data_IF_304854648394
#
_entry.id   IF_304854648394
#
_cell.length_a   1.000
_cell.length_b   1.000
_cell.length_c   1.000
_cell.angle_alpha   90.00
_cell.angle_beta   90.00
_cell.angle_gamma   90.00
#
_symmetry.space_group_name_H-M   'P 1'
#
loop_
_entity.id
_entity.type
_entity.pdbx_description
1 polymer ?
#
# COMPACT_ATOMS: atom_id res chain seq x y z
N UNK A 1 -9.28 0.60 -17.24
CA UNK A 1 -8.35 1.69 -16.98
C UNK A 1 -7.40 1.25 -15.77
N UNK A 2 -6.33 1.51 -16.15
CA UNK A 2 -5.18 0.84 -15.29
C UNK A 2 -4.98 1.97 -13.90
N UNK A 3 -5.30 2.28 -12.82
CA UNK A 3 -5.37 3.12 -11.82
C UNK A 3 -4.10 3.00 -11.54
N UNK A 4 -3.38 1.31 -11.43
CA UNK A 4 -2.22 1.88 -11.03
C UNK A 4 -0.86 2.95 -11.02
N UNK A 5 -0.93 3.43 -10.30
CA UNK A 5 0.53 4.71 -10.43
C UNK A 5 1.42 4.35 -10.15
N UNK A 6 2.01 3.52 -9.58
CA UNK A 6 3.18 3.03 -8.83
C UNK A 6 3.56 1.72 -8.89
N UNK A 7 4.36 0.83 -9.05
CA UNK A 7 4.70 -0.51 -9.26
C UNK A 7 6.30 -0.42 -8.65
N UNK A 8 6.18 -1.29 -7.47
CA UNK A 8 7.86 -1.42 -7.09
C UNK A 8 8.13 -3.22 -7.03
N UNK A 9 9.14 -3.28 -7.45
CA UNK A 9 9.79 -4.72 -7.76
C UNK A 9 10.79 -4.94 -6.38
N UNK A 10 10.16 -6.00 -5.86
CA UNK A 10 11.39 -6.49 -4.25
C UNK A 10 11.36 -8.39 -4.53
N UNK A 11 12.50 -8.21 -3.50
CA UNK A 11 12.55 -9.90 -3.20
C UNK A 11 12.37 -10.18 -1.83
N UNK A 12 11.93 -11.15 -1.96
CA UNK A 12 11.47 -11.31 -0.18
C UNK A 12 12.13 -13.24 -0.36
N UNK A 13 13.07 -13.90 0.51
CA UNK A 13 13.33 -15.00 0.48
C UNK A 13 13.78 -15.79 -0.94
N UNK A 14 14.47 -14.66 -1.69
CA UNK A 14 14.13 -15.25 -3.14
C UNK A 14 13.43 -15.40 -3.98
N UNK A 15 11.96 -15.09 -3.62
CA UNK A 15 10.53 -15.15 -4.94
C UNK A 15 10.56 -13.66 -4.51
N UNK A 16 9.64 -13.24 -6.13
CA UNK A 16 9.86 -11.90 -6.50
C UNK A 16 8.23 -11.64 -6.08
N UNK A 17 8.18 -10.32 -5.58
CA UNK A 17 7.09 -9.76 -5.57
C UNK A 17 7.02 -8.37 -6.35
N UNK A 18 5.58 -8.47 -6.15
CA UNK A 18 5.59 -6.39 -6.55
C UNK A 18 4.46 -5.56 -5.47
N UNK A 19 4.98 -4.55 -5.35
CA UNK A 19 3.89 -3.58 -4.37
C UNK A 19 3.65 -2.82 -4.84
N UNK A 20 2.23 -2.98 -5.22
CA UNK A 20 1.28 -1.47 -5.89
C UNK A 20 -0.19 -1.28 -5.01
N UNK A 21 -0.66 0.11 -4.80
CA UNK A 21 -1.75 0.31 -4.93
C UNK A 21 -3.08 0.42 -5.85
N UNK A 22 -3.78 0.10 -5.75
CA UNK A 22 -5.26 -0.06 -6.69
C UNK A 22 -6.68 -0.36 -6.02
N UNK A 23 -7.51 -0.41 -6.65
CA UNK A 23 -9.15 -0.85 -5.95
C UNK A 23 -9.22 -1.98 -5.34
N UNK A 24 -8.01 -2.93 -5.49
CA UNK A 24 -8.25 -4.30 -5.44
C UNK A 24 -8.02 -4.08 -3.90
N UNK A 25 -6.97 -3.32 -3.73
CA UNK A 25 -6.16 -3.13 -2.42
C UNK A 25 -6.83 -2.48 -0.79
N UNK A 26 -8.06 -1.65 -1.28
CA UNK A 26 -9.14 -1.07 -0.31
C UNK A 26 -10.07 -2.22 0.09
N UNK A 27 -10.53 -3.57 -0.21
CA UNK A 27 -11.49 -4.34 0.19
C UNK A 27 -10.73 -5.50 1.16
N UNK A 28 -8.99 -6.00 0.46
CA UNK A 28 -7.92 -6.39 1.42
C UNK A 28 -7.77 -5.75 2.92
N UNK A 29 -7.60 -4.27 3.23
CA UNK A 29 -6.92 -3.60 3.70
C UNK A 29 -8.01 -4.04 4.72
N UNK A 30 -9.78 -4.00 4.48
CA UNK A 30 -10.51 -3.75 5.30
C UNK A 30 -11.03 -5.17 5.95
N UNK A 31 -10.60 -6.14 5.18
CA UNK A 31 -10.92 -7.54 5.77
C UNK A 31 -10.05 -7.79 6.57
N UNK A 32 -8.42 -7.63 6.34
CA UNK A 32 -7.00 -7.82 7.47
C UNK A 32 -6.92 -7.14 9.08
N UNK A 33 -7.73 -5.42 8.47
CA UNK A 33 -7.84 -4.80 9.78
C UNK A 33 -9.07 -4.61 10.59
N UNK A 34 -10.23 -4.72 9.47
CA UNK A 34 -11.84 -3.98 10.04
C UNK A 34 -11.79 -2.71 9.86
N UNK A 35 -10.73 -1.57 9.61
CA UNK A 35 -10.40 -0.23 9.75
C UNK A 35 -10.60 -0.35 8.24
N UNK A 36 -11.78 1.34 8.04
CA UNK A 36 -11.76 2.35 6.80
C UNK A 36 -10.51 2.77 6.61
N UNK A 37 -10.22 2.67 5.08
CA UNK A 37 -9.14 3.03 3.99
C UNK A 37 -8.75 4.16 4.48
N UNK A 38 -9.72 5.49 4.38
CA UNK A 38 -9.77 7.19 4.42
C UNK A 38 -9.49 7.03 5.89
N UNK A 39 -9.59 6.31 6.80
CA UNK A 39 -9.02 6.80 8.15
C UNK A 39 -7.41 6.24 8.97
N UNK A 40 -7.24 5.19 7.85
CA UNK A 40 -6.31 4.28 8.34
C UNK A 40 -4.94 5.26 7.05
N UNK A 41 -5.29 5.42 6.36
CA UNK A 41 -4.60 6.33 5.21
C UNK A 41 -3.76 7.20 6.05
N UNK A 42 -5.23 8.19 6.73
CA UNK A 42 -4.57 9.57 7.42
C UNK A 42 -3.67 9.64 8.48
N UNK A 43 -3.30 8.20 9.07
CA UNK A 43 -2.70 7.56 9.80
C UNK A 43 -1.14 7.21 9.48
N UNK A 44 -1.07 7.03 8.08
CA UNK A 44 -0.15 5.94 7.72
C UNK A 44 1.91 6.22 7.63
N UNK A 45 1.51 7.79 7.85
CA UNK A 45 2.71 8.17 8.38
C UNK A 45 3.29 8.46 9.46
N UNK A 46 2.41 8.03 10.38
CA UNK A 46 2.08 7.78 12.09
C UNK A 46 3.37 6.46 12.01
N UNK A 47 3.97 5.53 11.64
CA UNK A 47 4.46 4.12 11.30
C UNK A 47 3.84 3.60 12.72
N UNK A 48 2.51 3.50 12.40
CA UNK A 48 1.77 2.59 13.66
C UNK A 48 2.03 1.28 12.48
N UNK A 49 2.14 0.15 13.57
CA UNK A 49 2.75 -1.06 13.61
C UNK A 49 1.47 -2.05 12.63
N UNK A 50 0.22 -1.83 12.72
CA UNK A 50 -1.04 -2.26 12.80
C UNK A 50 -1.19 -2.03 11.24
N UNK A 51 -1.38 -0.79 10.90
CA UNK A 51 -2.12 0.00 10.00
C UNK A 51 -1.03 0.09 9.05
N UNK A 52 0.51 -0.02 9.02
CA UNK A 52 1.75 -0.41 8.06
C UNK A 52 1.54 -2.24 7.40
N UNK A 53 1.14 -2.61 8.43
CA UNK A 53 1.30 -3.93 8.02
C UNK A 53 0.12 -4.20 7.03
N UNK A 54 -0.97 -3.90 7.57
CA UNK A 54 -2.31 -4.14 6.94
C UNK A 54 -2.25 -3.56 5.53
N UNK A 55 -1.32 -2.68 5.37
CA UNK A 55 -1.47 -1.72 4.18
C UNK A 55 -0.37 -2.60 3.03
N UNK A 56 0.15 -3.38 4.09
CA UNK A 56 1.65 -4.26 2.99
C UNK A 56 1.39 -5.67 2.77
N UNK A 57 -0.12 -5.90 3.34
CA UNK A 57 -0.78 -6.96 2.98
C UNK A 57 -2.15 -6.90 1.69
N UNK A 58 -2.62 -5.89 1.56
CA UNK A 58 -3.08 -5.03 0.96
C UNK A 58 -2.70 -4.59 -0.43
N UNK A 59 -1.05 -4.44 -0.44
CA UNK A 59 -0.52 -3.94 -1.57
C UNK A 59 0.46 -4.78 -2.14
N UNK A 60 1.03 -5.49 -1.84
CA UNK A 60 2.39 -6.74 -2.19
C UNK A 60 1.23 -7.65 -2.82
N UNK A 61 2.02 -8.36 -3.71
CA UNK A 61 1.48 -9.20 -5.03
C UNK A 61 2.83 -10.09 -5.29
N UNK A 62 2.03 -11.52 -5.23
CA UNK A 62 3.23 -12.30 -5.89
C UNK A 62 3.42 -12.07 -7.70
N UNK A 63 4.58 -11.31 -7.89
CA UNK A 63 5.17 -11.01 -9.45
C UNK A 63 3.78 -12.03 -10.82
N UNK A 64 3.95 -13.62 -10.11
CA UNK A 64 3.06 -14.05 -10.68
C UNK A 64 1.80 -14.26 -10.86
N UNK A 65 1.64 -13.56 -9.90
CA UNK A 65 0.01 -12.96 -9.37
C UNK A 65 -0.58 -11.97 -9.37
N UNK A 66 -0.10 -10.74 -10.42
CA UNK A 66 -0.18 -9.30 -9.91
C UNK A 66 -1.25 -8.79 -9.94
N UNK A 67 -3.03 -9.64 -9.75
CA UNK A 67 -3.82 -9.24 -9.50
C UNK A 67 -4.28 -9.25 -8.16
N UNK A 68 -3.71 -10.14 -7.45
CA UNK A 68 -4.01 -10.74 -5.88
C UNK A 68 -2.80 -10.35 -4.86
N UNK A 69 -4.05 -9.12 -4.30
CA UNK A 69 -3.19 -9.25 -2.86
C UNK A 69 -2.80 -10.14 -1.80
N UNK A 70 -1.57 -10.51 -1.27
CA UNK A 70 -1.39 -11.37 -0.49
C UNK A 70 -2.51 -11.73 0.96
N UNK A 71 -2.87 -10.71 0.83
CA UNK A 71 -3.85 -10.48 1.90
C UNK A 71 -3.25 -11.46 3.56
N UNK A 72 -4.17 -11.75 3.83
CA UNK A 72 -3.81 -12.76 5.69
C UNK A 72 -2.30 -13.21 5.46
N UNK A 73 -1.75 -13.62 4.39
CA UNK A 73 -0.72 -14.66 3.86
C UNK A 73 0.48 -13.22 4.36
N UNK A 74 0.45 -12.38 4.50
CA UNK A 74 1.44 -10.93 5.49
C UNK A 74 1.88 -11.51 6.26
N UNK A 75 0.68 -12.42 7.53
CA UNK A 75 1.32 -12.99 8.82
C UNK A 75 2.05 -14.13 8.75
N UNK A 76 2.18 -14.89 7.78
CA UNK A 76 2.70 -16.13 7.72
C UNK A 76 4.22 -15.42 7.17
N UNK A 77 4.87 -14.47 6.75
CA UNK A 77 5.95 -13.81 5.88
C UNK A 77 6.60 -13.34 7.49
N UNK A 78 7.84 -13.01 7.48
CA UNK A 78 9.15 -12.75 8.28
C UNK A 78 8.38 -10.92 8.66
N UNK A 79 7.44 -10.92 9.24
CA UNK A 79 6.84 -9.34 9.37
C UNK A 79 8.04 -8.58 10.13
N UNK A 80 8.94 -9.28 10.80
CA UNK A 80 10.20 -7.96 10.99
C UNK A 80 11.38 -7.30 10.02
N UNK A 81 11.57 -8.26 9.39
CA UNK A 81 12.08 -7.83 7.89
C UNK A 81 11.06 -6.80 6.99
N UNK A 82 9.47 -7.30 6.50
CA UNK A 82 8.58 -6.72 6.20
C UNK A 82 8.75 -4.80 6.69
N UNK A 83 8.73 -4.85 8.05
CA UNK A 83 8.63 -3.85 8.67
C UNK A 83 9.77 -2.54 8.85
N UNK A 84 11.04 -3.29 8.77
CA UNK A 84 12.73 -3.26 8.68
C UNK A 84 12.59 -1.97 7.42
N UNK A 85 12.41 -2.91 6.67
CA UNK A 85 12.95 -3.18 5.26
C UNK A 85 11.83 -2.07 4.13
N UNK A 86 10.52 -2.01 4.43
CA UNK A 86 9.18 -2.19 3.42
C UNK A 86 8.64 -0.97 3.78
N UNK A 87 8.44 -0.06 5.03
CA UNK A 87 7.46 0.44 6.17
C UNK A 87 7.44 1.88 4.79
N UNK A 88 8.71 2.49 4.97
CA UNK A 88 8.69 3.30 3.50
C UNK A 88 8.29 3.10 2.44
N UNK A 89 8.36 2.12 1.62
CA UNK A 89 7.90 1.33 0.33
C UNK A 89 6.29 1.95 0.21
N UNK A 90 5.45 1.43 1.30
CA UNK A 90 4.08 0.98 1.20
C UNK A 90 4.25 2.45 1.74
N UNK A 91 4.02 3.35 2.35
CA UNK A 91 3.75 4.64 2.90
C UNK A 91 4.29 5.39 1.06
N UNK A 92 5.08 5.31 0.56
CA UNK A 92 5.11 5.75 -0.79
C UNK A 92 3.97 5.03 -1.80
N UNK A 93 4.18 4.03 -1.57
CA UNK A 93 2.99 3.05 -3.01
C UNK A 93 1.65 4.01 -2.63
N UNK A 94 1.13 3.70 -1.52
CA UNK A 94 0.20 4.30 -1.37
C UNK A 94 -0.25 5.59 -1.24
N UNK A 95 0.56 6.54 -1.03
CA UNK A 95 0.34 8.16 -1.19
C UNK A 95 0.41 8.63 -2.33
N UNK A 96 1.39 7.87 -3.24
CA UNK A 96 1.40 8.05 -4.87
C UNK A 96 0.52 7.67 -5.82
N UNK A 97 -0.46 6.49 -5.30
CA UNK A 97 -1.67 6.42 -5.77
C UNK A 97 -2.46 7.30 -5.33
N UNK A 98 -2.73 8.16 -4.32
CA UNK A 98 -3.79 8.96 -3.91
C UNK A 98 -3.88 10.43 -5.05
N UNK A 99 -5.26 10.74 -5.02
CA UNK A 99 -5.64 11.85 -5.89
C UNK A 99 -4.43 12.85 -5.33
N UNK A 100 -3.50 13.58 -6.76
CA UNK A 100 -3.10 14.36 -6.58
C UNK A 100 -3.37 16.08 -7.11
N UNK A 101 -3.77 16.82 -6.23
CA UNK A 101 -4.23 17.94 -6.89
C UNK A 101 -3.35 18.56 -7.67
N UNK A 102 -4.00 18.63 -8.92
CA UNK A 102 -3.44 19.67 -10.23
C UNK A 102 -3.92 20.86 -9.21
N UNK A 103 -2.46 21.23 -8.82
CA UNK A 103 -1.60 22.93 -8.93
C UNK A 103 -2.26 24.02 -9.70
N UNK A 104 -3.52 24.10 -10.03
CA UNK A 104 -4.32 25.04 -10.39
C UNK A 104 -4.94 25.71 -9.90
N UNK A 105 -5.11 25.66 -8.48
CA UNK A 105 -6.13 26.94 -7.81
C UNK A 105 -5.58 28.55 -8.44
N UNK A 106 -5.58 29.35 -9.45
CA UNK A 106 -5.29 30.56 -9.57
C UNK A 106 -5.95 31.03 -8.81
N UNK A 107 -4.83 31.60 -7.67
CA UNK A 107 -5.81 32.70 -6.39
C UNK A 107 -6.17 33.79 -7.49
N UNK A 108 -7.52 34.09 -7.47
CA UNK A 108 -7.85 35.42 -7.95
C UNK A 108 -7.69 36.46 -6.90
N UNK A 109 -7.17 37.04 -6.96
CA UNK A 109 -6.80 38.06 -6.30
C UNK A 109 -8.41 38.72 -6.15
N UNK A 110 -8.60 38.87 -4.95
CA UNK A 110 -9.39 39.87 -4.87
C UNK A 110 -8.94 41.44 -3.84
#
# INVERSE_FOLDING_TARGET
MNLVKKVKEFKINGQDYIMTFDMRSIPVYKELTGNSFLQSSAKLGQFDDEITLGFMGATIRKKEKPNEPIGKTIYEMDILYLLLNHAWDVIEIVTSSMPQSNGAVKTGKK
#
